data_IF_791778213331
#
_entry.id   IF_791778213331
#
_cell.length_a   1.000
_cell.length_b   1.000
_cell.length_c   1.000
_cell.angle_alpha   90.00
_cell.angle_beta   90.00
_cell.angle_gamma   90.00
#
_symmetry.space_group_name_H-M   'P 1'
#
loop_
_entity.id
_entity.type
_entity.pdbx_description
1 polymer ?
#
# COMPACT_ATOMS: atom_id res chain seq x y z
N UNK A 1 4.10 7.35 6.53
CA UNK A 1 2.73 7.45 5.77
C UNK A 1 3.03 7.19 5.14
N UNK A 2 2.10 6.38 4.48
CA UNK A 2 2.00 5.66 2.74
C UNK A 2 1.58 6.43 1.91
N UNK A 3 2.05 7.21 1.13
CA UNK A 3 1.36 8.24 0.12
C UNK A 3 0.09 7.51 -1.27
N UNK A 4 0.05 6.35 -0.35
CA UNK A 4 -1.15 5.37 -1.06
C UNK A 4 -2.16 5.49 -1.09
N UNK A 5 -2.91 6.46 0.20
CA UNK A 5 -4.47 7.05 0.55
C UNK A 5 -4.68 7.81 -0.67
N UNK A 6 -3.23 8.82 -1.30
CA UNK A 6 -3.86 9.58 -2.43
C UNK A 6 -3.68 9.17 -3.87
N UNK A 7 -3.56 7.81 -4.03
CA UNK A 7 -3.24 7.39 -5.28
C UNK A 7 -4.16 7.30 -6.07
N UNK A 8 -4.47 7.52 -7.20
CA UNK A 8 -5.32 7.15 -8.38
C UNK A 8 -5.92 5.80 -8.59
N UNK A 9 -4.41 5.37 -8.35
CA UNK A 9 -4.19 3.41 -8.77
C UNK A 9 -4.42 2.72 -7.43
N UNK A 10 -4.56 3.15 -6.35
CA UNK A 10 -5.18 2.52 -4.79
C UNK A 10 -5.88 1.56 -4.78
N UNK A 11 -6.79 0.99 -5.84
CA UNK A 11 -7.01 0.23 -5.82
C UNK A 11 -7.01 -0.81 -6.93
N UNK A 12 -6.07 -0.64 -7.84
CA UNK A 12 -5.76 -1.29 -8.88
C UNK A 12 -4.25 -2.13 -8.90
N UNK A 13 -3.69 -1.28 -8.19
CA UNK A 13 -1.98 -1.15 -8.51
C UNK A 13 -1.36 -2.36 -7.59
N UNK A 14 -0.09 -3.28 -8.30
CA UNK A 14 0.38 -4.12 -7.70
C UNK A 14 1.11 -4.02 -6.67
N UNK A 15 1.86 -2.93 -6.13
CA UNK A 15 2.32 -2.21 -5.37
C UNK A 15 1.63 -2.32 -3.49
N UNK A 16 0.64 -1.61 -4.14
CA UNK A 16 -0.42 -1.94 -3.29
C UNK A 16 -0.77 -2.57 -2.69
N UNK A 17 -0.72 -3.78 -3.64
CA UNK A 17 -1.43 -5.04 -3.66
C UNK A 17 -0.54 -5.93 -2.04
N UNK A 18 0.89 -5.83 -2.73
CA UNK A 18 1.71 -6.43 -2.32
C UNK A 18 1.97 -5.74 -0.63
N UNK A 19 1.85 -4.45 0.12
CA UNK A 19 1.58 -3.65 0.77
C UNK A 19 0.73 -4.46 1.74
N UNK A 20 -0.54 -4.09 1.10
CA UNK A 20 -1.95 -4.64 1.87
C UNK A 20 -2.09 -6.11 2.46
N UNK A 21 -1.32 -7.14 1.55
CA UNK A 21 -1.05 -8.53 1.61
C UNK A 21 -0.06 -8.43 3.32
N UNK A 22 0.73 -7.60 3.43
CA UNK A 22 1.48 -7.42 4.41
C UNK A 22 0.96 -7.20 5.93
N UNK A 23 -0.07 -6.05 5.66
CA UNK A 23 -0.50 -5.69 7.03
C UNK A 23 -1.78 -7.08 7.51
N UNK A 24 -2.21 -7.60 6.67
CA UNK A 24 -2.87 -9.21 7.48
C UNK A 24 -4.38 -8.53 7.68
N UNK A 25 -4.92 -7.03 7.18
CA UNK A 25 -6.52 -6.95 7.28
C UNK A 25 -7.17 -7.88 5.97
N UNK A 26 -7.88 -8.50 6.00
CA UNK A 26 -8.82 -8.83 4.89
C UNK A 26 -9.78 -8.48 4.53
N UNK A 27 -10.07 -7.43 5.20
CA UNK A 27 -11.17 -6.38 5.34
C UNK A 27 -11.22 -5.61 4.26
N UNK A 28 -10.09 -5.00 3.45
CA UNK A 28 -9.91 -4.41 2.40
C UNK A 28 -10.54 -5.12 1.18
N UNK A 29 -11.83 -5.57 1.16
CA UNK A 29 -12.06 -6.77 0.40
C UNK A 29 -12.60 -6.29 -1.32
N UNK A 30 -11.75 -5.17 -1.98
CA UNK A 30 -11.56 -4.73 -3.11
C UNK A 30 -10.74 -4.58 -4.11
N UNK A 31 -9.15 -4.53 -3.46
CA UNK A 31 -8.30 -5.23 -4.36
C UNK A 31 -8.88 -5.96 -5.85
N UNK A 32 -8.86 -5.39 -6.96
CA UNK A 32 -9.52 -6.25 -7.99
C UNK A 32 -8.86 -7.72 -8.08
N UNK A 33 -9.70 -8.40 -8.41
CA UNK A 33 -8.34 -9.70 -8.79
C UNK A 33 -7.74 -9.50 -10.13
N UNK A 34 -8.13 -8.77 -11.08
CA UNK A 34 -7.52 -7.86 -11.84
C UNK A 34 -6.78 -7.12 -11.80
N UNK A 35 -5.28 -7.07 -10.92
CA UNK A 35 -4.06 -6.01 -10.39
C UNK A 35 -3.85 -5.69 -12.34
N UNK A 36 -4.09 -4.65 -12.31
CA UNK A 36 -4.08 -4.21 -14.38
C UNK A 36 -2.45 -3.06 -14.22
N UNK A 37 -2.56 -2.55 -13.15
CA UNK A 37 -1.31 -1.51 -13.03
C UNK A 37 -0.46 -2.07 -12.14
N UNK A 38 1.06 -1.84 -13.03
CA UNK A 38 2.54 -1.80 -12.17
C UNK A 38 2.93 -0.46 -11.94
N UNK A 39 3.23 -0.38 -11.10
CA UNK A 39 4.18 1.14 -10.42
C UNK A 39 5.22 1.26 -11.18
N UNK A 40 5.80 2.36 -11.56
CA UNK A 40 7.19 2.45 -11.99
C UNK A 40 7.99 2.93 -10.57
N UNK A 41 8.87 2.08 -10.10
CA UNK A 41 9.84 1.81 -8.92
C UNK A 41 9.83 3.24 -7.68
N UNK A 42 8.21 1.92 -7.18
CA UNK A 42 7.90 2.44 -5.66
C UNK A 42 8.81 2.05 -4.66
N UNK A 43 8.94 2.52 -4.32
CA UNK A 43 9.88 2.45 -3.05
C UNK A 43 9.16 2.27 -1.68
N UNK A 44 9.33 1.02 -0.89
CA UNK A 44 9.07 0.78 0.14
C UNK A 44 9.38 0.88 1.36
N UNK A 45 9.13 1.80 2.49
CA UNK A 45 9.80 1.59 3.78
C UNK A 45 9.34 0.92 4.77
N UNK A 46 9.94 -0.23 5.33
CA UNK A 46 9.81 -1.20 6.02
C UNK A 46 10.43 -1.05 7.51
N UNK A 47 9.49 -1.04 8.72
CA UNK A 47 9.65 -0.13 9.97
C UNK A 47 9.25 -1.56 11.00
N UNK A 48 10.58 -2.08 11.26
CA UNK A 48 10.34 -3.05 12.41
C UNK A 48 10.39 -2.70 13.84
N UNK A 49 9.37 -2.85 14.94
CA UNK A 49 9.28 -2.72 16.10
C UNK A 49 9.39 -3.85 16.86
N UNK A 50 10.37 -4.12 17.46
CA UNK A 50 10.39 -5.11 18.57
C UNK A 50 10.41 -4.91 20.01
N UNK A 51 9.30 -5.28 20.65
CA UNK A 51 9.35 -5.11 22.14
C UNK A 51 9.48 -6.94 22.35
N UNK A 52 9.63 -6.12 23.70
CA UNK A 52 9.96 -8.19 24.58
C UNK A 52 9.06 -8.81 24.21
N UNK A 53 7.46 -9.03 23.98
CA UNK A 53 6.32 -9.59 23.47
C UNK A 53 5.76 -9.26 22.12
N UNK A 54 6.22 -8.56 21.51
CA UNK A 54 5.53 -7.91 20.07
C UNK A 54 6.80 -8.02 19.01
N UNK A 55 6.43 -8.47 18.12
CA UNK A 55 7.16 -7.72 17.08
C UNK A 55 5.86 -7.14 16.04
N UNK A 56 6.04 -5.90 15.43
CA UNK A 56 5.30 -5.08 15.26
C UNK A 56 6.26 -4.74 13.34
N UNK A 57 5.87 -4.88 12.40
CA UNK A 57 6.57 -4.50 11.23
C UNK A 57 5.14 -3.49 10.52
N UNK A 58 5.38 -2.34 10.29
CA UNK A 58 4.87 -1.27 9.37
C UNK A 58 5.46 -1.03 7.96
N UNK A 59 4.74 -1.27 7.10
CA UNK A 59 4.64 -1.27 6.15
C UNK A 59 4.43 -0.30 4.96
N UNK A 60 5.06 0.66 4.41
CA UNK A 60 4.57 1.88 3.35
C UNK A 60 5.29 2.63 2.22
N UNK A 61 4.47 2.48 1.38
CA UNK A 61 5.21 2.83 0.08
C UNK A 61 5.21 4.88 0.45
N UNK A 62 6.55 5.11 0.20
CA UNK A 62 7.27 6.50 0.49
C UNK A 62 7.00 7.13 -0.90
N UNK A 63 7.77 6.43 -1.78
CA UNK A 63 7.39 7.27 -2.85
C UNK A 63 7.32 5.81 -4.31
N UNK A 64 7.36 6.62 -5.18
CA UNK A 64 6.46 6.07 -6.74
C UNK A 64 6.52 6.74 -8.15
N UNK A 65 7.36 6.85 -9.27
CA UNK A 65 7.11 7.38 -10.28
C UNK A 65 6.19 7.43 -10.70
N UNK A 66 4.95 6.37 -10.43
CA UNK A 66 3.93 6.56 -11.27
C UNK A 66 3.05 7.03 -10.25
N UNK A 67 2.91 7.25 -9.27
CA UNK A 67 2.43 8.47 -8.25
C UNK A 67 1.26 9.36 -9.23
N UNK A 68 0.09 9.37 -9.35
CA UNK A 68 -0.65 10.53 -9.66
C UNK A 68 -1.48 10.49 -8.26
N UNK A 69 -1.57 12.17 -8.22
CA UNK A 69 -2.55 12.50 -7.06
C UNK A 69 -3.56 12.76 -7.36
N UNK A 70 -5.12 11.98 -6.25
CA UNK A 70 -6.05 11.87 -6.30
C UNK A 70 -7.00 11.53 -4.98
N UNK A 71 -6.68 12.61 -4.02
CA UNK A 71 -7.20 12.81 -2.73
C UNK A 71 -8.26 12.61 -2.58
N UNK A 72 -8.54 11.48 -1.61
CA UNK A 72 -10.07 10.64 -1.15
C UNK A 72 -10.26 9.76 -1.83
N UNK A 73 -9.40 9.36 -2.93
CA UNK A 73 -9.45 7.53 -3.40
C UNK A 73 -9.21 6.81 -2.71
N UNK A 74 -9.42 6.40 -0.97
CA UNK A 74 -9.61 5.73 0.10
C UNK A 74 -11.17 5.48 0.47
N UNK A 75 -11.51 6.64 0.26
CA UNK A 75 -12.77 6.81 1.22
C UNK A 75 -14.32 6.28 0.39
N UNK A 76 -14.18 5.77 -0.60
CA UNK A 76 -14.77 4.87 -1.60
C UNK A 76 -15.57 3.48 -0.97
#
# INVERSE_FOLDING_TARGET
MCICINCLYINNCSAYSIVQKQHSTPTFNKLNLYILFTPRAPIINVNIKHNSLVLNIDWDIVECLSFIDNPGSWVE
#
